data_IF_403932760160
#
_entry.id   IF_403932760160
#
_cell.length_a   1.000
_cell.length_b   1.000
_cell.length_c   1.000
_cell.angle_alpha   90.00
_cell.angle_beta   90.00
_cell.angle_gamma   90.00
#
_symmetry.space_group_name_H-M   'P 1'
#
loop_
_entity.id
_entity.type
_entity.pdbx_description
1 polymer ?
#
# COMPACT_ATOMS: atom_id res chain seq x y z
N UNK A 1 -9.51 0.08 6.29
CA UNK A 1 -9.24 -1.00 5.91
C UNK A 1 -9.35 -2.54 7.10
N UNK A 2 -10.04 -2.93 6.63
CA UNK A 2 -10.86 -4.17 7.24
C UNK A 2 -10.42 -5.34 6.24
N UNK A 3 -9.51 -6.30 7.64
CA UNK A 3 -8.96 -7.66 7.00
C UNK A 3 -10.21 -8.53 7.04
N UNK A 4 -9.78 -9.50 6.23
CA UNK A 4 -11.16 -10.78 6.00
C UNK A 4 -11.01 -11.44 8.16
N UNK A 5 -11.89 -11.61 8.11
CA UNK A 5 -11.92 -12.68 9.50
C UNK A 5 -12.30 -13.74 9.19
N UNK A 6 -11.11 -15.01 9.20
CA UNK A 6 -10.79 -15.88 9.81
C UNK A 6 -11.04 -16.58 11.30
N UNK A 7 -12.11 -17.11 11.92
CA UNK A 7 -12.77 -17.98 12.83
C UNK A 7 -11.94 -19.28 12.52
N UNK A 8 -11.15 -19.44 13.51
CA UNK A 8 -11.24 -20.42 14.41
C UNK A 8 -10.29 -21.08 15.04
N UNK A 9 -10.00 -21.59 16.30
CA UNK A 9 -9.79 -22.42 17.07
C UNK A 9 -8.29 -22.65 17.47
N UNK A 10 -8.04 -22.87 19.34
CA UNK A 10 -6.94 -22.93 19.68
C UNK A 10 -6.55 -24.39 19.35
N UNK A 11 -5.39 -24.88 18.66
CA UNK A 11 -4.56 -26.40 18.91
C UNK A 11 -3.32 -26.11 18.58
N UNK A 12 -2.41 -27.11 19.01
CA UNK A 12 -1.47 -27.22 19.79
C UNK A 12 -0.07 -27.36 18.55
N UNK A 13 0.76 -26.96 18.70
CA UNK A 13 2.15 -27.91 17.90
C UNK A 13 2.41 -28.16 16.80
N UNK A 14 2.95 -28.13 15.85
CA UNK A 14 3.53 -28.87 14.51
C UNK A 14 3.74 -28.34 13.36
N UNK A 15 5.75 -28.06 12.94
CA UNK A 15 6.15 -27.66 11.73
C UNK A 15 5.27 -28.04 10.56
N UNK A 16 5.11 -27.62 9.86
CA UNK A 16 4.40 -28.39 8.51
C UNK A 16 4.61 -26.71 7.51
N UNK A 17 5.50 -26.75 6.82
CA UNK A 17 5.33 -25.66 5.51
C UNK A 17 3.88 -25.92 4.30
N UNK A 18 2.69 -25.59 4.81
CA UNK A 18 1.70 -25.51 4.07
C UNK A 18 1.39 -24.78 3.12
N UNK A 19 1.48 -25.44 1.35
CA UNK A 19 1.17 -24.13 0.35
C UNK A 19 -0.65 -24.22 0.27
N UNK A 20 -1.15 -23.25 1.02
CA UNK A 20 -2.23 -23.19 1.68
C UNK A 20 -2.84 -21.98 1.42
N UNK A 21 -2.34 -20.64 1.01
CA UNK A 21 -3.16 -19.80 1.46
C UNK A 21 -2.81 -18.56 -0.15
N UNK A 22 -2.46 -19.80 -1.46
CA UNK A 22 -2.32 -18.32 -2.44
C UNK A 22 -3.32 -17.50 -2.94
N UNK A 23 -4.52 -17.88 -3.14
CA UNK A 23 -5.77 -17.25 -3.09
C UNK A 23 -6.10 -16.13 -2.54
N UNK A 24 -5.88 -16.33 -1.08
CA UNK A 24 -5.74 -14.98 -0.37
C UNK A 24 -4.64 -13.86 -0.07
N UNK A 25 -3.39 -14.43 -0.57
CA UNK A 25 -2.33 -13.85 -0.47
C UNK A 25 -2.04 -12.95 -2.24
N UNK A 26 -3.14 -13.41 -2.74
CA UNK A 26 -3.10 -13.18 -4.49
C UNK A 26 -4.77 -11.83 -4.49
N UNK A 27 -4.98 -11.99 -3.52
CA UNK A 27 -6.35 -10.96 -3.15
C UNK A 27 -5.91 -9.46 -2.46
N UNK A 28 -5.06 -9.93 -1.51
CA UNK A 28 -4.16 -8.65 -0.44
C UNK A 28 -3.29 -8.27 -1.50
N UNK A 29 -2.83 -8.71 -2.37
CA UNK A 29 -1.77 -7.86 -3.36
C UNK A 29 -2.68 -6.89 -4.70
N UNK A 30 -3.84 -7.65 -4.93
CA UNK A 30 -4.74 -6.87 -5.66
C UNK A 30 -5.79 -5.81 -4.76
N UNK A 31 -5.10 -5.51 -3.55
CA UNK A 31 -5.85 -4.57 -2.92
C UNK A 31 -4.62 -3.25 -3.20
N UNK A 32 -3.23 -3.65 -2.73
CA UNK A 32 -2.20 -2.49 -2.95
C UNK A 32 -2.09 -1.78 -4.23
N UNK A 33 -2.68 -2.91 -5.49
CA UNK A 33 -2.83 -2.79 -6.85
C UNK A 33 -3.31 -1.52 -7.01
N UNK A 34 -4.82 -2.13 -6.72
CA UNK A 34 -6.41 -1.19 -6.29
C UNK A 34 -5.66 0.54 -5.82
N UNK A 35 -4.98 0.38 -4.88
CA UNK A 35 -4.42 2.03 -3.84
C UNK A 35 -3.80 3.02 -5.15
N UNK A 36 -2.42 1.57 -5.70
CA UNK A 36 -1.50 1.99 -6.68
C UNK A 36 -2.08 2.92 -8.00
N UNK A 37 -3.09 2.10 -8.56
CA UNK A 37 -3.75 2.61 -9.80
C UNK A 37 -4.59 3.77 -9.13
N UNK A 38 -5.21 4.02 -8.16
CA UNK A 38 -6.10 5.53 -7.39
C UNK A 38 -4.68 6.22 -7.67
N UNK A 39 -3.48 5.88 -6.79
CA UNK A 39 -2.35 7.16 -7.19
C UNK A 39 -2.31 7.69 -8.35
N UNK A 40 -2.34 6.60 -9.58
CA UNK A 40 -1.63 7.08 -10.58
C UNK A 40 -2.98 7.73 -10.94
N UNK A 41 -4.09 7.44 -11.34
CA UNK A 41 -5.20 8.57 -11.98
C UNK A 41 -5.44 9.71 -11.45
N UNK A 42 -4.96 9.86 -10.06
CA UNK A 42 -4.91 11.21 -9.14
C UNK A 42 -3.82 11.71 -9.73
N UNK A 43 -2.92 11.02 -9.88
CA UNK A 43 -1.86 12.36 -10.42
C UNK A 43 -1.82 12.66 -11.97
N UNK A 44 -2.49 11.54 -12.72
CA UNK A 44 -2.73 11.53 -14.28
C UNK A 44 -3.62 13.06 -14.26
N UNK A 45 -4.74 12.91 -13.65
CA UNK A 45 -5.78 14.12 -12.93
C UNK A 45 -5.07 15.48 -12.83
N UNK A 46 -4.08 15.65 -12.01
CA UNK A 46 -3.61 16.57 -11.41
C UNK A 46 -2.60 17.16 -12.88
N UNK A 47 -1.58 16.46 -13.55
CA UNK A 47 -1.00 16.65 -14.62
C UNK A 47 -1.94 17.40 -15.70
N UNK A 48 -3.05 16.19 -16.23
CA UNK A 48 -3.87 16.85 -17.13
C UNK A 48 -4.57 18.63 -16.54
N UNK A 49 -4.75 18.76 -15.62
CA UNK A 49 -4.87 20.29 -14.79
C UNK A 49 -4.08 21.01 -14.87
N UNK A 50 -2.59 21.37 -15.39
CA UNK A 50 -1.80 21.74 -15.34
C UNK A 50 -1.28 21.91 -13.76
N UNK A 51 -1.25 21.38 -12.84
CA UNK A 51 -1.31 21.82 -11.44
C UNK A 51 0.58 21.69 -11.62
N UNK A 52 0.92 22.94 -10.85
CA UNK A 52 2.32 23.03 -10.68
C UNK A 52 3.04 21.69 -9.82
N UNK A 53 4.74 21.50 -10.49
CA UNK A 53 4.87 20.48 -9.62
C UNK A 53 5.45 20.43 -8.18
N UNK A 54 5.29 21.51 -7.24
CA UNK A 54 5.39 21.94 -6.06
C UNK A 54 4.24 21.31 -5.29
N UNK A 55 2.87 21.99 -6.17
CA UNK A 55 1.88 21.58 -4.99
C UNK A 55 1.83 20.19 -5.11
N UNK A 56 1.59 19.33 -6.43
CA UNK A 56 1.49 17.82 -6.56
C UNK A 56 2.38 17.18 -5.65
N UNK A 57 3.57 17.63 -4.96
CA UNK A 57 5.05 17.08 -4.61
C UNK A 57 3.84 17.28 -2.98
N UNK A 58 3.87 18.39 -2.34
CA UNK A 58 2.97 18.65 -1.43
C UNK A 58 1.68 17.76 -0.96
N UNK A 59 0.78 17.40 -2.11
CA UNK A 59 -0.64 16.72 -1.96
C UNK A 59 -0.11 15.14 -2.08
N UNK A 60 1.34 14.48 -2.42
CA UNK A 60 1.50 13.19 -2.18
C UNK A 60 2.28 13.05 -0.88
N UNK A 61 2.73 14.42 -0.73
CA UNK A 61 3.28 14.05 0.90
C UNK A 61 2.71 13.61 1.66
N UNK A 62 1.35 14.52 2.05
CA UNK A 62 -0.01 14.21 2.70
C UNK A 62 -0.30 13.08 2.75
N UNK A 63 -0.63 12.95 1.27
CA UNK A 63 -1.68 11.23 1.40
C UNK A 63 -0.17 10.07 1.44
N UNK A 64 0.51 10.25 1.35
CA UNK A 64 1.67 9.40 1.88
C UNK A 64 2.18 9.24 3.65
N UNK A 65 2.06 10.33 3.88
CA UNK A 65 1.87 10.58 5.72
C UNK A 65 0.43 9.77 6.22
N UNK A 66 -0.86 10.20 5.78
CA UNK A 66 -2.41 9.78 5.68
C UNK A 66 -2.59 8.03 6.16
N UNK A 67 -1.29 7.56 4.76
CA UNK A 67 -1.18 5.82 4.83
C UNK A 67 -0.41 5.53 5.66
N UNK A 68 0.61 6.20 6.12
CA UNK A 68 1.25 5.87 7.09
C UNK A 68 0.79 5.75 8.72
N UNK A 69 0.23 7.18 9.08
CA UNK A 69 -0.72 6.81 9.87
C UNK A 69 -1.39 6.01 10.33
N UNK A 70 -2.60 5.60 8.71
CA UNK A 70 -3.84 4.74 9.12
C UNK A 70 -2.89 3.56 9.26
N UNK A 71 -1.77 2.82 8.45
CA UNK A 71 -1.35 1.53 8.66
C UNK A 71 -1.10 1.95 10.59
N UNK A 72 0.07 2.63 10.90
CA UNK A 72 0.45 2.47 12.22
C UNK A 72 -0.95 2.61 13.49
N UNK A 73 -1.69 3.30 13.06
CA UNK A 73 -2.99 3.12 14.25
C UNK A 73 -3.54 1.76 13.67
N UNK A 74 -3.86 1.23 12.45
CA UNK A 74 -4.14 -0.22 12.25
C UNK A 74 -3.45 -1.13 13.08
N UNK A 75 -2.07 -0.97 12.89
CA UNK A 75 -0.57 -1.74 14.15
C UNK A 75 -1.03 -1.54 15.33
N UNK A 76 -1.37 -0.25 16.12
CA UNK A 76 -1.03 0.02 17.59
C UNK A 76 -2.73 -0.57 18.40
N UNK A 77 -3.93 -0.21 17.55
CA UNK A 77 -5.15 -0.62 18.14
C UNK A 77 -5.81 -2.01 18.22
N UNK A 78 -5.39 -2.57 17.18
CA UNK A 78 -5.55 -3.77 17.02
C UNK A 78 -4.27 -4.95 16.55
N UNK A 79 -4.45 -5.83 18.33
CA UNK A 79 -3.29 -6.82 18.02
C UNK A 79 -3.25 -7.87 17.23
N UNK A 80 -4.41 -8.37 16.94
CA UNK A 80 -4.10 -9.04 15.24
C UNK A 80 -3.58 -8.60 14.92
N UNK A 81 -3.61 -7.46 14.11
CA UNK A 81 -2.74 -7.00 12.86
C UNK A 81 -0.99 -7.33 12.67
N UNK A 82 -0.54 -7.57 14.55
CA UNK A 82 0.75 -7.87 14.70
C UNK A 82 1.04 -9.26 14.85
N UNK A 83 1.03 -9.80 13.09
CA UNK A 83 1.56 -11.15 12.95
C UNK A 83 2.66 -10.56 12.03
N UNK A 84 3.18 -11.69 11.51
CA UNK A 84 4.47 -11.98 10.40
C UNK A 84 3.59 -11.74 8.91
N UNK A 85 2.55 -12.69 8.77
CA UNK A 85 2.03 -12.86 7.74
C UNK A 85 1.04 -11.25 7.28
N UNK A 86 0.85 -10.31 8.33
CA UNK A 86 0.38 -8.89 8.11
C UNK A 86 1.55 -8.06 8.07
N UNK A 87 2.60 -8.40 8.73
CA UNK A 87 4.27 -7.62 8.26
C UNK A 87 4.36 -8.14 6.89
N UNK A 88 4.46 -8.96 6.17
CA UNK A 88 4.74 -9.29 5.18
C UNK A 88 3.94 -8.36 3.87
N UNK A 89 2.49 -8.66 4.44
CA UNK A 89 1.34 -8.22 3.79
C UNK A 89 1.65 -6.67 3.55
N UNK A 90 1.82 -5.56 4.45
CA UNK A 90 2.38 -4.44 4.79
C UNK A 90 3.87 -4.05 3.77
N UNK A 91 4.85 -5.10 4.14
CA UNK A 91 6.28 -5.12 3.30
C UNK A 91 5.82 -5.01 1.37
N UNK A 92 5.18 -6.16 1.31
CA UNK A 92 4.84 -5.98 -0.10
C UNK A 92 4.20 -4.82 -0.47
N UNK A 93 3.15 -3.89 0.27
CA UNK A 93 2.42 -2.89 0.19
C UNK A 93 3.09 -2.40 0.06
N UNK A 94 3.90 -1.55 0.62
CA UNK A 94 5.40 -0.39 0.54
C UNK A 94 6.05 -0.48 -0.10
N UNK A 95 6.70 -1.50 -1.06
CA UNK A 95 7.39 -1.58 -1.81
C UNK A 95 6.81 -1.74 -3.19
N UNK A 96 5.22 -1.69 -3.65
CA UNK A 96 4.25 -1.47 -4.52
C UNK A 96 4.59 0.42 -4.71
N UNK A 97 4.41 0.69 -3.44
CA UNK A 97 3.83 3.04 -3.36
C UNK A 97 5.48 2.91 -3.82
N UNK A 98 6.58 2.29 -3.24
CA UNK A 98 7.87 2.56 -3.46
C UNK A 98 7.98 2.58 -5.37
N UNK A 99 8.10 1.46 -5.91
CA UNK A 99 7.79 1.25 -7.53
C UNK A 99 7.30 2.37 -8.04
N UNK A 100 6.06 2.69 -7.38
CA UNK A 100 5.18 3.78 -8.38
C UNK A 100 5.79 5.33 -8.26
N UNK A 101 6.51 5.42 -6.99
CA UNK A 101 7.58 6.59 -6.86
C UNK A 101 8.12 6.66 -7.83
N UNK A 102 8.78 5.99 -8.06
CA UNK A 102 10.00 5.89 -8.80
C UNK A 102 9.39 6.42 -10.27
N UNK A 103 8.65 5.91 -10.95
CA UNK A 103 7.69 5.89 -12.35
C UNK A 103 7.17 7.12 -12.17
N UNK A 104 6.39 7.64 -11.15
CA UNK A 104 5.77 8.89 -11.18
C UNK A 104 7.42 9.78 -10.84
N UNK A 105 8.57 9.96 -10.44
CA UNK A 105 9.01 11.04 -10.30
C UNK A 105 10.02 11.36 -11.07
N UNK A 106 10.23 10.45 -11.71
CA UNK A 106 10.56 10.33 -13.84
C UNK A 106 9.70 10.96 -14.62
N UNK A 107 8.67 10.65 -14.09
CA UNK A 107 7.45 11.75 -15.30
C UNK A 107 6.69 12.93 -14.61
N UNK A 108 7.31 13.53 -13.28
CA UNK A 108 7.12 14.30 -12.59
C UNK A 108 8.04 15.39 -12.98
N UNK A 109 9.49 15.33 -12.88
CA UNK A 109 10.63 15.89 -13.77
C UNK A 109 10.63 15.72 -15.08
N UNK A 110 10.64 15.11 -15.56
CA UNK A 110 10.24 15.59 -17.08
C UNK A 110 9.21 16.76 -17.61
N UNK A 111 8.52 17.16 -17.05
CA UNK A 111 7.16 18.00 -16.53
C UNK A 111 8.30 19.34 -16.47
N UNK A 112 9.69 19.44 -16.29
CA UNK A 112 9.91 21.01 -15.88
C UNK A 112 11.02 20.85 -17.26
N UNK A 113 10.90 21.57 -18.03
CA UNK A 113 11.68 21.97 -18.99
C UNK A 113 12.40 23.58 -18.07
N UNK A 114 13.91 23.21 -18.38
CA UNK A 114 14.85 24.54 -18.03
C UNK A 114 14.11 25.40 -19.15
#
# INVERSE_FOLDING_TARGET
MQAPRTSRASLVKGSSRSPGNAPAQQALIAHWQGIVKSLDSFLSTLKANHVPPFLVRKVFTQIFSFINVQLFNSLLLRRECCSFSNGEYVKAGLAELEHWCYKATDEVVIFIPD
#
